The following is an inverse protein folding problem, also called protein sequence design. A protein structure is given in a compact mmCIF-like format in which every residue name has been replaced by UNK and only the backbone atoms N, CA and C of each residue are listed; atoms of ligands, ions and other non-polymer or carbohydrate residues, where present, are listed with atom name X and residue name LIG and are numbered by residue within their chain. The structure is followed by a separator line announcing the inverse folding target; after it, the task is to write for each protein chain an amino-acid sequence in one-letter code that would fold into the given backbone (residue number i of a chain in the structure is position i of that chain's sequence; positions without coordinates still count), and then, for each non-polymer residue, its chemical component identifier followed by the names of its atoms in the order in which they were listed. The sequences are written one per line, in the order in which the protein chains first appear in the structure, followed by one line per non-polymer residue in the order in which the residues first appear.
data_IF_267379996004
#
_entry.id   IF_267379996004
#
_cell.length_a   1.000
_cell.length_b   1.000
_cell.length_c   1.000
_cell.angle_alpha   90.00
_cell.angle_beta   90.00
_cell.angle_gamma   90.00
#
_symmetry.space_group_name_H-M   'P 1'
#
loop_
_entity.id
_entity.type
_entity.pdbx_description
1 polymer ?
#
# COMPACT_ATOMS: atom_id res chain seq x y z
N UNK A 1 -12.92 -6.03 -19.16
CA UNK A 1 -11.85 -5.85 -18.41
C UNK A 1 -10.69 -6.39 -17.81
N UNK A 2 -9.62 -6.64 -18.03
CA UNK A 2 -8.36 -7.03 -18.18
C UNK A 2 -7.69 -7.15 -16.57
N UNK A 3 -7.54 -8.71 -16.19
CA UNK A 3 -6.51 -8.92 -15.13
C UNK A 3 -5.53 -7.94 -14.65
N UNK A 4 -4.73 -7.32 -16.29
CA UNK A 4 -4.05 -6.44 -16.32
C UNK A 4 -4.34 -5.07 -15.45
N UNK A 5 -5.51 -4.47 -16.03
CA UNK A 5 -6.03 -3.05 -15.53
C UNK A 5 -6.12 -3.48 -14.07
N UNK A 6 -6.21 -4.44 -13.57
CA UNK A 6 -6.28 -4.45 -11.95
C UNK A 6 -5.40 -4.67 -11.18
N UNK A 7 -4.27 -5.35 -11.98
CA UNK A 7 -2.99 -5.33 -11.07
C UNK A 7 -2.44 -4.03 -10.72
N UNK A 8 -2.62 -3.24 -12.54
CA UNK A 8 -2.32 -1.89 -12.55
C UNK A 8 -2.58 -0.79 -11.59
N UNK A 9 -3.65 -0.77 -11.24
CA UNK A 9 -4.89 0.01 -10.09
C UNK A 9 -4.00 -0.51 -8.47
N UNK A 10 -3.65 -1.82 -8.45
CA UNK A 10 -3.31 -2.05 -7.15
C UNK A 10 -2.09 -1.88 -6.90
N UNK A 11 -1.13 -1.57 -7.57
CA UNK A 11 0.19 -1.15 -7.64
C UNK A 11 0.21 -0.17 -7.74
N UNK A 12 -0.32 0.68 -7.97
CA UNK A 12 -0.61 2.66 -8.27
C UNK A 12 -1.37 2.62 -6.63
N UNK A 13 -1.80 1.83 -6.35
CA UNK A 13 -2.61 1.91 -4.81
C UNK A 13 -1.47 1.88 -3.83
N UNK A 14 -0.32 0.50 -3.99
CA UNK A 14 0.41 -0.09 -3.10
C UNK A 14 1.70 0.87 -2.85
N UNK A 15 1.58 2.01 -4.09
CA UNK A 15 2.79 2.95 -4.51
C UNK A 15 2.75 4.36 -3.71
N UNK A 16 0.83 4.61 -3.59
CA UNK A 16 0.15 5.74 -2.94
C UNK A 16 0.23 5.27 -1.12
N UNK A 17 0.00 4.46 -0.99
CA UNK A 17 0.57 3.81 0.71
C UNK A 17 1.53 3.82 1.16
N UNK A 18 3.05 3.69 -0.31
CA UNK A 18 4.05 3.74 0.79
C UNK A 18 4.50 5.34 1.08
N UNK A 19 4.06 6.40 0.06
CA UNK A 19 4.32 7.61 0.33
C UNK A 19 3.85 8.18 1.66
N UNK A 20 2.34 7.43 1.59
CA UNK A 20 1.67 7.84 3.27
C UNK A 20 2.73 7.40 3.95
N UNK A 21 3.03 6.29 4.14
CA UNK A 21 3.95 5.55 5.22
C UNK A 21 5.09 6.34 5.59
N UNK A 22 6.24 6.97 4.47
CA UNK A 22 7.34 7.59 4.89
C UNK A 22 6.73 9.01 4.93
N UNK A 23 5.55 9.43 4.69
CA UNK A 23 4.98 11.02 5.25
C UNK A 23 4.77 11.08 6.60
N UNK A 24 3.81 9.99 6.93
CA UNK A 24 3.42 9.24 8.54
C UNK A 24 4.76 9.72 9.47
N UNK A 25 5.54 8.31 9.05
CA UNK A 25 6.49 8.09 9.91
C UNK A 25 7.89 9.49 9.79
N UNK A 26 7.69 10.46 8.78
CA UNK A 26 8.72 11.78 8.80
C UNK A 26 7.83 12.89 9.79
N UNK A 27 6.33 12.54 10.25
CA UNK A 27 5.67 13.57 11.13
C UNK A 27 6.07 13.61 12.47
N UNK A 28 6.73 13.82 13.18
CA UNK A 28 7.13 14.46 14.68
C UNK A 28 6.28 13.75 16.02
N UNK A 29 4.79 14.12 15.43
CA UNK A 29 3.32 13.51 16.55
C UNK A 29 2.90 13.13 15.52
N UNK A 30 3.06 12.04 14.56
CA UNK A 30 2.09 10.73 13.95
C UNK A 30 2.17 9.96 14.89
N UNK A 31 0.93 9.57 14.94
CA UNK A 31 0.43 8.07 15.43
C UNK A 31 0.40 6.58 15.33
N UNK A 32 1.59 6.02 15.94
CA UNK A 32 2.32 4.64 15.84
C UNK A 32 1.14 3.85 15.28
N UNK A 33 -0.02 3.89 15.87
CA UNK A 33 -1.09 3.08 15.12
C UNK A 33 -1.76 3.30 13.87
N UNK A 34 -1.56 4.43 13.19
CA UNK A 34 -1.86 4.79 12.30
C UNK A 34 -0.60 4.52 10.99
N UNK A 35 0.61 4.69 11.09
CA UNK A 35 1.81 4.18 10.76
C UNK A 35 1.97 2.28 10.57
N UNK A 36 1.52 1.87 11.40
CA UNK A 36 0.98 0.18 11.45
C UNK A 36 -0.42 -0.26 10.46
N UNK A 37 -1.37 0.66 10.94
CA UNK A 37 -2.14 0.33 10.01
C UNK A 37 -1.99 0.68 8.37
N UNK A 38 -1.03 1.41 7.90
CA UNK A 38 -0.43 2.03 6.56
C UNK A 38 0.42 0.82 6.04
N UNK A 39 1.21 0.47 6.87
CA UNK A 39 2.04 -0.79 6.76
C UNK A 39 1.18 -1.80 6.46
N UNK A 40 0.05 -2.11 6.97
CA UNK A 40 -0.42 -3.38 7.09
C UNK A 40 -1.14 -3.83 5.55
N UNK A 41 -1.74 -2.36 5.21
CA UNK A 41 -2.68 -1.62 3.85
C UNK A 41 -1.62 -2.51 3.26
N UNK A 42 -0.46 -2.10 3.22
CA UNK A 42 0.49 -2.26 1.90
C UNK A 42 0.70 -3.24 1.59
N UNK A 43 0.80 -3.94 2.98
CA UNK A 43 1.13 -5.77 3.22
C UNK A 43 -0.09 -6.84 2.30
N UNK A 44 -1.27 -5.93 2.23
CA UNK A 44 -2.71 -6.55 1.79
C UNK A 44 -2.52 -6.80 0.27
N UNK A 45 -1.97 -5.49 0.15
CA UNK A 45 -1.96 -4.80 -1.42
C UNK A 45 -0.87 -5.63 -2.47
N UNK A 46 0.12 -5.60 -1.60
CA UNK A 46 1.29 -7.10 -1.94
C UNK A 46 1.08 -7.72 -2.26
N UNK A 47 0.52 -8.96 -1.23
CA UNK A 47 0.25 -10.00 -1.40
C UNK A 47 -1.32 -10.25 -2.19
N UNK A 48 -2.34 -9.38 -2.25
CA UNK A 48 -3.24 -9.35 -3.75
C UNK A 48 -2.58 -9.15 -5.34
N UNK A 49 -1.51 -8.15 -4.91
CA UNK A 49 -0.60 -7.98 -6.61
C UNK A 49 0.10 -9.51 -6.60
N UNK A 50 0.94 -10.20 -6.00
CA UNK A 50 1.30 -11.23 -5.89
C UNK A 50 0.64 -12.73 -6.06
N UNK A 51 -0.53 -12.57 -5.69
CA UNK A 51 -1.95 -13.57 -6.07
C UNK A 51 -2.43 -13.51 -7.23
N UNK A 52 -2.57 -12.14 -7.88
CA UNK A 52 -2.98 -11.68 -9.32
C UNK A 52 -1.94 -12.25 -10.43
N UNK A 53 -0.48 -11.81 -9.91
CA UNK A 53 0.51 -12.08 -11.13
C UNK A 53 1.24 -13.30 -11.17
N UNK A 54 0.51 -14.27 -10.31
CA UNK A 54 0.97 -15.50 -10.50
C UNK A 54 -0.22 -16.57 -11.72
#
# INVERSE_FOLDING_TARGET
MTLSTHISELKRKHQSLSDKVEEAQRAPSVDGLQVAYLKKQKLKLKEEIKRLSS
#
